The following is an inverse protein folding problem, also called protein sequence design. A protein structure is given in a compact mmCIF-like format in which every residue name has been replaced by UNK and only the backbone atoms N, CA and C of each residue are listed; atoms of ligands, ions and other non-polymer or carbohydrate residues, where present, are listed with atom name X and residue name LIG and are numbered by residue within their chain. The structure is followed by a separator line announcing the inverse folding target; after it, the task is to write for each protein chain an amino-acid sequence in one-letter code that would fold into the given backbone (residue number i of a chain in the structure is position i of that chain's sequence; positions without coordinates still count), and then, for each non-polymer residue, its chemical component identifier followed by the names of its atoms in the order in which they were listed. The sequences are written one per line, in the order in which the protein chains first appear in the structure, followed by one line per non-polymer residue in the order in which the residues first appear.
data_IF_689547130632
#
_entry.id   IF_689547130632
#
_cell.length_a   1.000
_cell.length_b   1.000
_cell.length_c   1.000
_cell.angle_alpha   90.00
_cell.angle_beta   90.00
_cell.angle_gamma   90.00
#
_symmetry.space_group_name_H-M   'P 1'
#
loop_
_entity.id
_entity.type
_entity.pdbx_description
1 polymer ?
#
# COMPACT_ATOMS: atom_id res chain seq x y z
N UNK A 1 -14.07 9.65 -31.25
CA UNK A 1 -14.39 9.08 -29.60
C UNK A 1 -14.02 9.98 -29.02
N UNK A 2 -14.74 9.85 -27.99
CA UNK A 2 -14.69 10.72 -26.46
C UNK A 2 -14.84 9.73 -25.40
N UNK A 3 -13.82 10.18 -24.21
CA UNK A 3 -13.16 9.13 -22.75
C UNK A 3 -13.77 9.38 -21.97
N UNK A 4 -14.58 9.00 -21.16
CA UNK A 4 -15.52 9.49 -20.36
C UNK A 4 -15.03 8.65 -18.65
N UNK A 5 -14.51 8.73 -17.32
CA UNK A 5 -14.44 8.22 -16.43
C UNK A 5 -15.60 8.37 -15.67
N UNK A 6 -15.69 6.95 -14.21
CA UNK A 6 -16.69 7.04 -13.28
C UNK A 6 -15.94 6.88 -12.20
N UNK A 7 -16.61 6.94 -11.45
CA UNK A 7 -16.07 6.06 -9.62
C UNK A 7 -16.84 4.80 -9.55
N UNK A 8 -16.14 4.21 -9.27
CA UNK A 8 -16.91 2.36 -8.84
C UNK A 8 -16.20 2.54 -7.51
N UNK A 9 -17.22 1.65 -6.47
CA UNK A 9 -16.68 1.04 -5.23
C UNK A 9 -16.14 -0.50 -5.82
N UNK A 10 -15.28 -0.16 -4.95
CA UNK A 10 -13.50 -1.74 -5.19
C UNK A 10 -13.36 -2.07 -3.76
N UNK A 11 -13.95 -3.73 -4.03
CA UNK A 11 -13.09 -4.73 -2.54
C UNK A 11 -11.76 -4.31 -2.44
N UNK A 12 -10.80 -4.10 -1.66
CA UNK A 12 -9.18 -4.07 -1.50
C UNK A 12 -8.88 -5.01 -0.53
N UNK A 13 -7.87 -6.31 -0.60
CA UNK A 13 -7.22 -6.56 0.66
C UNK A 13 -6.07 -5.69 1.12
N UNK A 14 -6.37 -6.34 2.48
CA UNK A 14 -5.52 -5.44 3.80
C UNK A 14 -4.49 -6.97 4.19
N UNK A 15 -3.45 -7.01 4.72
CA UNK A 15 -2.80 -8.01 5.43
C UNK A 15 -2.33 -7.10 6.40
N UNK A 16 -2.30 -7.92 7.68
CA UNK A 16 -1.63 -7.25 9.27
C UNK A 16 -1.09 -8.35 9.83
N UNK A 17 0.29 -8.23 10.12
CA UNK A 17 0.78 -8.76 11.56
C UNK A 17 0.99 -7.77 12.99
N UNK A 18 0.65 -8.82 14.08
CA UNK A 18 0.87 -7.56 15.54
C UNK A 18 -0.33 -7.25 15.94
N UNK A 19 -0.89 -6.70 16.73
CA UNK A 19 -2.26 -6.44 17.24
C UNK A 19 -2.28 -5.26 17.20
N UNK A 20 -3.23 -4.53 16.12
CA UNK A 20 -3.48 -3.27 16.10
C UNK A 20 -4.09 -2.83 16.86
N UNK A 21 -4.45 -3.41 17.60
CA UNK A 21 -5.10 -2.01 18.96
C UNK A 21 -4.17 -1.96 20.06
N UNK A 22 -3.23 -2.50 20.39
CA UNK A 22 -2.14 -2.54 21.73
C UNK A 22 -0.99 -2.07 21.08
N UNK A 23 -0.86 -2.07 19.65
CA UNK A 23 0.49 -1.72 18.84
C UNK A 23 0.81 0.27 19.46
N UNK A 24 2.16 0.09 19.81
CA UNK A 24 2.40 1.81 19.78
C UNK A 24 2.69 2.38 18.41
N UNK A 25 3.02 1.70 17.57
CA UNK A 25 3.38 2.04 15.81
C UNK A 25 2.98 1.09 14.95
N UNK A 26 2.52 1.49 14.02
CA UNK A 26 2.19 1.14 12.64
C UNK A 26 2.75 1.10 11.93
N UNK A 27 3.31 -0.14 11.00
CA UNK A 27 4.23 0.31 9.61
C UNK A 27 3.03 0.34 8.39
N UNK A 28 2.81 1.00 7.68
CA UNK A 28 2.67 0.87 6.15
C UNK A 28 3.19 0.11 5.18
N UNK A 29 3.16 -0.63 4.39
CA UNK A 29 4.28 -1.34 3.75
C UNK A 29 3.84 -1.76 2.55
N UNK A 30 4.33 -0.96 1.29
CA UNK A 30 3.91 -1.05 0.06
C UNK A 30 4.69 -1.74 -0.66
N UNK A 31 4.21 -2.62 -0.94
CA UNK A 31 5.31 -3.94 -2.26
C UNK A 31 5.31 -3.34 -3.96
N UNK A 32 5.97 -3.99 -4.06
CA UNK A 32 6.98 -3.60 -5.58
C UNK A 32 5.99 -4.01 -6.42
N UNK A 33 5.89 -3.47 -7.62
CA UNK A 33 5.01 -4.34 -9.20
C UNK A 33 5.56 -5.62 -9.41
N UNK A 34 4.17 -6.80 -9.25
CA UNK A 34 4.28 -7.81 -9.40
C UNK A 34 4.13 -8.75 -8.12
N UNK A 35 4.05 -8.30 -7.05
CA UNK A 35 4.03 -9.03 -5.91
C UNK A 35 2.73 -8.97 -5.54
N UNK A 36 2.62 -9.99 -4.49
CA UNK A 36 1.56 -9.93 -3.42
C UNK A 36 1.59 -9.35 -2.13
N UNK A 37 0.29 -8.40 -1.43
CA UNK A 37 0.92 -7.92 -0.06
C UNK A 37 0.90 -9.26 0.92
N UNK A 38 0.21 -10.30 0.74
CA UNK A 38 0.28 -11.61 1.42
C UNK A 38 1.61 -12.07 1.53
N UNK A 39 2.46 -11.80 0.60
CA UNK A 39 3.80 -12.56 0.76
C UNK A 39 4.89 -11.74 1.08
N UNK A 40 4.59 -10.42 0.66
CA UNK A 40 5.39 -9.11 1.33
C UNK A 40 5.09 -9.09 2.62
N UNK A 41 4.58 -9.09 3.19
CA UNK A 41 4.14 -8.78 4.56
C UNK A 41 4.95 -10.08 5.85
N UNK A 42 5.31 -11.16 5.02
CA UNK A 42 6.15 -12.28 5.46
C UNK A 42 7.65 -11.86 5.78
N UNK A 43 7.96 -11.12 4.89
CA UNK A 43 9.25 -10.67 4.97
C UNK A 43 9.79 -9.43 6.74
N UNK A 44 8.56 -9.10 6.80
CA UNK A 44 8.80 -8.50 7.52
C UNK A 44 8.34 -9.42 9.23
N UNK A 45 7.62 -10.67 9.20
CA UNK A 45 8.07 -11.06 10.44
C UNK A 45 9.02 -11.50 11.73
N UNK A 46 10.78 -11.31 10.71
CA UNK A 46 11.67 -10.87 12.09
C UNK A 46 11.49 -9.62 12.78
N UNK A 47 11.10 -9.18 12.54
CA UNK A 47 11.21 -7.54 12.83
C UNK A 47 9.98 -7.23 14.24
N UNK A 48 9.06 -8.00 14.08
CA UNK A 48 7.79 -8.11 14.63
C UNK A 48 8.60 -8.25 16.86
N UNK A 49 7.58 -7.20 17.07
CA UNK A 49 7.52 -7.34 18.60
C UNK A 49 6.48 -6.73 19.40
N UNK A 50 6.00 -6.35 20.56
CA UNK A 50 4.73 -6.56 21.22
C UNK A 50 4.34 -4.54 20.68
N UNK A 51 4.90 -3.87 20.37
CA UNK A 51 4.70 -2.36 20.57
C UNK A 51 4.51 -2.13 18.95
N UNK A 52 4.92 -3.15 17.97
CA UNK A 52 4.99 -2.54 16.09
C UNK A 52 3.55 -3.63 15.74
N UNK A 53 2.50 -3.36 15.34
CA UNK A 53 1.48 -3.68 13.60
C UNK A 53 2.50 -3.47 12.44
N UNK A 54 2.36 -3.99 11.42
CA UNK A 54 2.09 -4.01 9.94
C UNK A 54 0.99 -4.11 9.74
N UNK A 55 0.94 -3.34 8.25
CA UNK A 55 -0.21 -3.41 7.75
C UNK A 55 0.32 -3.36 6.12
N UNK A 56 0.22 -4.37 5.34
CA UNK A 56 0.38 -4.27 4.29
C UNK A 56 -0.59 -4.29 2.97
N UNK A 57 -1.09 -3.12 2.75
CA UNK A 57 -2.23 -3.42 1.38
C UNK A 57 -2.05 -3.32 0.45
N UNK A 58 -3.25 -3.79 -0.77
CA UNK A 58 -2.51 -4.72 -1.62
C UNK A 58 -2.96 -3.80 -3.01
N UNK A 59 -1.94 -3.55 -3.76
CA UNK A 59 -2.10 -2.79 -4.85
C UNK A 59 -3.51 -2.99 -5.70
N UNK A 60 -4.59 -2.26 -6.32
CA UNK A 60 -5.61 -2.57 -6.77
C UNK A 60 -5.80 -3.15 -8.16
N UNK A 61 -4.82 -3.57 -8.93
CA UNK A 61 -4.58 -4.01 -9.81
C UNK A 61 -3.61 -5.49 -9.98
N UNK A 62 -4.98 -6.17 -9.89
CA UNK A 62 -4.34 -8.00 -9.95
C UNK A 62 -4.67 -8.64 -11.28
N UNK A 63 -3.60 -9.33 -11.38
CA UNK A 63 -2.88 -9.79 -12.87
C UNK A 63 -2.76 -11.09 -12.96
N UNK A 64 -2.65 -12.13 -13.69
CA UNK A 64 -1.69 -12.68 -14.02
C UNK A 64 -0.29 -12.92 -14.62
N UNK A 65 0.73 -13.01 -13.86
CA UNK A 65 2.23 -12.83 -13.75
C UNK A 65 2.57 -13.37 -15.44
N UNK A 66 2.16 -14.00 -16.14
CA UNK A 66 2.26 -14.45 -17.62
C UNK A 66 1.12 -13.95 -18.59
N UNK A 67 0.76 -13.32 -18.64
CA UNK A 67 -0.57 -12.75 -19.23
C UNK A 67 -1.81 -12.74 -18.71
N UNK A 68 -2.41 -14.39 -19.03
CA UNK A 68 -3.38 -14.88 -18.61
C UNK A 68 -3.61 -16.51 -17.72
N UNK A 69 -2.17 -16.66 -17.19
CA UNK A 69 -2.14 -17.59 -16.48
C UNK A 69 -1.25 -17.47 -15.33
N UNK A 70 -0.74 -18.45 -14.61
CA UNK A 70 0.46 -18.39 -13.90
C UNK A 70 0.51 -17.80 -12.53
N UNK A 71 0.37 -17.23 -11.62
CA UNK A 71 0.72 -16.85 -10.30
C UNK A 71 -0.36 -15.17 -10.50
N UNK A 72 -0.83 -14.94 -9.67
CA UNK A 72 -1.57 -13.97 -9.25
C UNK A 72 -0.83 -13.08 -8.58
N UNK A 73 -0.23 -11.93 -9.07
CA UNK A 73 0.38 -10.98 -8.74
C UNK A 73 -0.90 -9.34 -8.84
N UNK A 74 0.10 -8.13 -7.93
CA UNK A 74 -0.76 -6.63 -8.05
C UNK A 74 0.42 -5.23 -8.62
N UNK A 75 -0.15 -4.63 -9.14
CA UNK A 75 0.52 -3.50 -8.97
C UNK A 75 -0.38 -2.23 -8.41
N UNK A 76 0.20 -1.26 -7.86
CA UNK A 76 -0.42 0.07 -7.99
C UNK A 76 -0.73 0.77 -9.08
N UNK A 77 -0.06 0.63 -10.09
CA UNK A 77 -0.82 1.73 -11.40
C UNK A 77 -0.03 1.23 -12.60
N UNK A 78 -0.71 1.51 -13.20
CA UNK A 78 0.22 1.92 -14.39
C UNK A 78 0.63 3.02 -15.27
N UNK A 79 0.82 2.68 -16.73
CA UNK A 79 1.11 4.46 -17.62
C UNK A 79 -0.09 4.74 -17.71
N UNK A 80 -1.06 3.26 -18.03
CA UNK A 80 -2.48 4.19 -18.86
C UNK A 80 -3.46 4.47 -17.65
N UNK A 81 -3.71 5.41 -17.97
CA UNK A 81 -4.95 6.46 -16.71
C UNK A 81 -4.58 6.67 -15.43
N UNK A 82 -2.92 6.96 -15.38
CA UNK A 82 -2.40 6.91 -14.17
C UNK A 82 -2.82 7.73 -13.31
N UNK A 83 -3.33 8.76 -13.41
CA UNK A 83 -3.92 9.89 -12.68
C UNK A 83 -4.69 9.40 -12.14
N UNK A 84 -5.89 8.92 -12.78
CA UNK A 84 -7.45 8.26 -11.72
C UNK A 84 -6.41 6.84 -11.22
N UNK A 85 -5.60 6.02 -10.95
CA UNK A 85 -4.68 5.29 -10.51
C UNK A 85 -3.98 5.76 -9.30
N UNK A 86 -3.32 6.94 -9.59
CA UNK A 86 -2.81 7.72 -8.63
C UNK A 86 -4.07 8.27 -7.40
N UNK A 87 -5.06 8.55 -7.83
CA UNK A 87 -5.89 9.54 -6.65
C UNK A 87 -6.61 8.45 -6.02
N UNK A 88 -7.21 6.94 -6.83
CA UNK A 88 -7.56 6.01 -6.00
C UNK A 88 -6.80 5.43 -5.19
N UNK A 89 -5.28 4.92 -5.45
CA UNK A 89 -4.51 5.02 -4.40
C UNK A 89 -4.26 5.29 -3.21
N UNK A 90 -4.21 6.39 -3.58
CA UNK A 90 -4.25 7.68 -2.69
C UNK A 90 -5.59 7.61 -1.20
N UNK A 91 -6.54 7.77 -1.82
CA UNK A 91 -7.83 7.30 -1.27
C UNK A 91 -7.82 6.04 -0.91
N UNK A 92 -7.73 5.00 -1.20
CA UNK A 92 -7.46 3.63 -0.67
C UNK A 92 -6.66 4.30 0.88
N UNK A 93 -5.23 4.07 0.72
CA UNK A 93 -4.32 4.51 1.65
C UNK A 93 -5.18 5.12 2.47
N UNK A 94 -5.28 6.06 2.49
CA UNK A 94 -6.38 6.98 3.51
C UNK A 94 -7.00 6.27 4.78
N UNK A 95 -7.98 5.63 3.42
CA UNK A 95 -9.21 4.69 4.16
C UNK A 95 -8.28 3.65 4.96
N UNK A 96 -7.52 3.33 4.58
CA UNK A 96 -6.44 2.28 4.92
C UNK A 96 -6.35 2.59 6.96
N UNK A 97 -5.50 3.71 6.94
CA UNK A 97 -5.11 4.51 8.08
C UNK A 97 -6.52 4.83 8.89
N UNK A 98 -7.05 5.46 8.33
CA UNK A 98 -8.28 5.63 9.14
C UNK A 98 -9.33 4.51 9.75
N UNK A 99 -9.29 2.97 8.96
CA UNK A 99 -10.09 2.02 9.25
C UNK A 99 -9.10 1.43 10.27
N UNK A 100 -7.49 0.96 10.57
CA UNK A 100 -6.88 0.11 11.17
C UNK A 100 -5.63 1.33 12.42
N UNK A 101 -6.03 1.97 12.17
CA UNK A 101 -5.37 2.80 13.36
C UNK A 101 -6.12 3.43 14.35
N UNK A 102 -5.44 3.25 15.61
CA UNK A 102 -6.44 4.24 16.81
C UNK A 102 -6.06 5.71 16.53
N UNK A 103 -5.24 6.14 16.26
CA UNK A 103 -5.05 7.72 16.27
C UNK A 103 -4.19 7.85 16.96
N UNK A 104 -3.57 7.23 17.82
CA UNK A 104 -2.67 7.65 18.85
C UNK A 104 -1.49 6.90 18.93
N UNK A 105 -1.08 5.93 17.80
CA UNK A 105 -0.41 5.42 16.75
C UNK A 105 0.69 6.34 16.59
N UNK A 106 1.99 5.72 16.32
CA UNK A 106 2.82 6.37 15.35
C UNK A 106 3.19 5.60 13.92
N UNK A 107 2.61 6.53 13.08
CA UNK A 107 2.11 5.61 11.38
C UNK A 107 3.91 6.03 10.99
N UNK A 108 4.52 5.05 10.42
CA UNK A 108 5.52 5.15 9.36
C UNK A 108 5.06 4.18 8.20
N UNK A 109 5.66 4.57 7.42
CA UNK A 109 5.85 4.48 5.87
C UNK A 109 6.69 3.70 5.25
N UNK A 110 6.65 2.30 4.62
CA UNK A 110 7.89 1.91 3.66
C UNK A 110 7.45 1.35 2.45
N UNK A 111 7.98 2.21 1.35
CA UNK A 111 7.52 1.70 0.27
C UNK A 111 8.71 0.86 -0.57
N UNK A 112 8.67 -0.34 -1.15
CA UNK A 112 9.50 -0.56 -2.03
C UNK A 112 9.10 -0.67 -3.55
N UNK A 113 10.34 -0.41 -4.29
CA UNK A 113 10.17 -0.77 -5.63
C UNK A 113 9.14 0.63 -6.02
N UNK A 114 7.96 -0.25 -7.02
CA UNK A 114 6.92 0.56 -7.35
C UNK A 114 6.37 1.09 -5.91
N UNK A 115 6.43 0.48 -4.47
CA UNK A 115 5.67 1.06 -3.16
C UNK A 115 6.74 2.38 -3.09
N UNK A 116 7.48 2.40 -3.48
CA UNK A 116 8.39 3.86 -3.37
C UNK A 116 7.94 4.99 -4.10
N UNK A 117 7.46 5.06 -5.08
CA UNK A 117 6.53 6.18 -5.54
C UNK A 117 4.79 6.11 -5.65
N UNK A 118 4.99 4.88 -5.33
CA UNK A 118 3.07 5.34 -4.74
C UNK A 118 3.39 5.80 -3.43
N UNK A 119 4.14 5.56 -2.63
CA UNK A 119 3.94 5.70 -0.57
C UNK A 119 4.48 7.57 -0.61
N UNK A 120 5.68 7.70 -1.86
CA UNK A 120 5.53 9.11 -2.43
C UNK A 120 4.26 10.09 -2.24
N UNK A 121 4.39 9.49 -3.26
CA UNK A 121 2.75 10.45 -4.12
C UNK A 121 1.77 10.62 -2.94
N UNK A 122 1.41 9.23 -2.12
CA UNK A 122 0.56 9.82 -0.97
C UNK A 122 0.62 10.45 -0.22
N UNK A 123 1.63 10.32 0.55
CA UNK A 123 2.49 11.00 1.48
C UNK A 123 1.67 12.26 0.89
N UNK A 124 2.16 13.02 -0.49
CA UNK A 124 2.07 14.54 -0.45
C UNK A 124 1.12 14.68 -0.65
N UNK A 125 0.34 13.59 -1.03
CA UNK A 125 -1.47 14.30 -1.28
C UNK A 125 -1.98 14.31 0.07
N UNK A 126 -1.59 13.49 1.65
CA UNK A 126 -2.86 12.88 2.17
C UNK A 126 -2.36 13.94 3.21
N UNK A 127 -3.40 13.82 3.86
CA UNK A 127 -3.08 14.68 5.79
C UNK A 127 -2.63 13.73 6.63
N UNK A 128 -1.89 12.58 5.99
CA UNK A 128 -1.21 11.76 7.39
C UNK A 128 0.00 11.94 7.42
N UNK A 129 0.45 12.05 9.15
CA UNK A 129 1.33 12.66 9.74
C UNK A 129 2.00 10.80 10.10
N UNK A 130 3.27 10.92 9.71
CA UNK A 130 4.52 9.91 9.51
C UNK A 130 5.93 10.01 10.50
N UNK A 131 5.46 9.26 11.15
CA UNK A 131 6.67 9.61 11.68
C UNK A 131 8.75 9.23 11.19
N UNK A 132 8.55 8.76 10.26
CA UNK A 132 9.25 8.02 9.28
C UNK A 132 8.95 7.41 7.66
N UNK A 133 10.01 7.46 6.99
CA UNK A 133 9.38 7.02 5.70
C UNK A 133 10.53 6.10 5.27
N UNK A 134 10.70 5.03 4.66
CA UNK A 134 11.89 4.22 3.96
C UNK A 134 11.59 3.93 2.61
N UNK A 135 12.21 4.03 1.84
CA UNK A 135 12.04 4.00 0.00
C UNK A 135 13.16 3.57 -0.42
N UNK A 136 12.68 1.99 -0.57
CA UNK A 136 13.60 0.99 -0.42
C UNK A 136 13.74 0.61 -1.86
N UNK A 137 14.74 0.23 -2.66
CA UNK A 137 14.96 0.16 -3.97
C UNK A 137 13.81 0.40 -5.17
N UNK A 138 13.52 1.42 -5.22
CA UNK A 138 12.51 2.38 -5.89
C UNK A 138 13.05 3.81 -6.38
N UNK A 139 12.41 4.81 -7.50
CA UNK A 139 12.12 6.10 -7.58
C UNK A 139 11.83 6.65 -6.89
N UNK A 140 12.13 7.88 -6.92
CA UNK A 140 11.56 9.16 -6.34
C UNK A 140 10.58 9.60 -7.54
N UNK A 141 9.70 9.94 -7.36
CA UNK A 141 8.61 10.37 -8.95
C UNK A 141 8.93 11.63 -9.05
#
# INVERSE_FOLDING_TARGET
MQNHSITVQKSARVFSLGNLDTAKEIWIVLHGYAQLASDFIKTFEPIMNDNRAIIAPEGLHRFYRKGFYGDVVASWMTKEDRLNDIEDYTTYLNQVVEQFSTGDQTIHVLGFSQGVATACRWIAKSNVHVGSMVLWAGTFP
#
